data_IF_076402264363
#
_entry.id   IF_076402264363
#
_cell.length_a   1.000
_cell.length_b   1.000
_cell.length_c   1.000
_cell.angle_alpha   90.00
_cell.angle_beta   90.00
_cell.angle_gamma   90.00
#
_symmetry.space_group_name_H-M   'P 1'
#
loop_
_entity.id
_entity.type
_entity.pdbx_description
1 polymer ?
#
# COMPACT_ATOMS: atom_id res chain seq x y z
N UNK A 1 -9.47 -15.27 -20.24
CA UNK A 1 -8.82 -14.88 -19.06
C UNK A 1 -7.75 -15.57 -18.83
N UNK A 2 -7.24 -16.29 -19.76
CA UNK A 2 -5.67 -17.18 -19.93
C UNK A 2 -5.50 -18.17 -18.38
N UNK A 3 -4.29 -18.77 -18.76
CA UNK A 3 -4.00 -18.98 -17.13
C UNK A 3 -4.18 -17.92 -15.71
N UNK A 4 -3.95 -19.20 -14.65
CA UNK A 4 -3.71 -18.15 -13.82
C UNK A 4 -2.87 -17.45 -13.38
N UNK A 5 -2.94 -15.48 -13.56
CA UNK A 5 -1.61 -14.94 -13.46
C UNK A 5 -1.00 -15.00 -11.88
N UNK A 6 -1.36 -15.42 -11.10
CA UNK A 6 -0.63 -15.43 -9.69
C UNK A 6 -0.53 -17.37 -9.10
N UNK A 7 0.45 -17.16 -7.89
CA UNK A 7 0.73 -18.72 -7.58
C UNK A 7 0.03 -18.54 -6.32
N UNK A 8 -0.41 -19.61 -5.50
CA UNK A 8 -0.73 -19.88 -4.35
C UNK A 8 -0.02 -20.90 -3.41
N UNK A 9 -0.10 -20.41 -2.06
CA UNK A 9 0.98 -21.25 -1.35
C UNK A 9 0.37 -21.20 -0.02
N UNK A 10 0.46 -22.49 0.67
CA UNK A 10 -0.04 -22.77 1.80
C UNK A 10 1.14 -22.23 2.69
N UNK A 11 0.99 -21.56 4.05
CA UNK A 11 1.62 -20.90 5.19
C UNK A 11 1.33 -21.88 6.10
N UNK A 12 0.68 -22.84 6.23
CA UNK A 12 0.68 -23.89 7.20
C UNK A 12 -0.11 -25.13 6.69
N UNK A 13 0.06 -26.36 7.77
CA UNK A 13 -1.17 -26.98 6.94
C UNK A 13 -2.32 -27.04 6.56
N UNK A 14 -2.85 -27.21 5.72
CA UNK A 14 -3.94 -27.15 4.51
C UNK A 14 -4.95 -27.51 4.42
N UNK A 15 -6.50 -27.79 4.39
CA UNK A 15 -6.69 -28.82 3.80
C UNK A 15 -7.68 -27.87 3.02
N UNK A 16 -7.75 -28.85 1.37
CA UNK A 16 -8.37 -27.73 0.47
C UNK A 16 -9.12 -28.42 -0.81
N UNK A 17 -10.52 -27.52 -1.04
CA UNK A 17 -11.20 -28.11 -2.16
C UNK A 17 -10.78 -27.73 -3.46
N UNK A 18 -10.69 -28.45 -4.45
CA UNK A 18 -10.29 -28.56 -5.96
C UNK A 18 -11.94 -28.78 -6.76
N UNK A 19 -12.37 -27.62 -7.21
CA UNK A 19 -13.45 -27.66 -7.92
C UNK A 19 -13.36 -27.05 -9.38
N UNK A 20 -13.53 -28.48 -10.31
CA UNK A 20 -13.17 -27.84 -11.83
C UNK A 20 -14.17 -26.66 -11.97
N UNK A 21 -13.44 -26.08 -13.28
CA UNK A 21 -13.82 -24.90 -14.12
C UNK A 21 -14.99 -25.08 -14.62
N UNK A 22 -15.13 -26.89 -15.30
CA UNK A 22 -16.21 -27.05 -15.84
C UNK A 22 -17.84 -27.14 -14.60
N UNK A 23 -17.25 -27.61 -13.79
CA UNK A 23 -18.17 -27.91 -12.58
C UNK A 23 -19.09 -26.56 -11.81
N UNK A 24 -18.04 -25.53 -12.03
CA UNK A 24 -18.74 -24.29 -11.84
C UNK A 24 -19.83 -23.76 -12.93
N UNK A 25 -19.17 -23.83 -14.18
CA UNK A 25 -19.93 -23.63 -15.54
C UNK A 25 -21.41 -24.22 -15.25
N UNK A 26 -21.11 -25.91 -15.13
CA UNK A 26 -22.26 -26.38 -15.44
C UNK A 26 -23.48 -26.12 -14.24
N UNK A 27 -23.08 -25.37 -12.89
CA UNK A 27 -23.59 -25.06 -11.60
C UNK A 27 -24.44 -23.91 -12.19
N UNK A 28 -23.23 -23.26 -12.52
CA UNK A 28 -24.06 -21.81 -12.83
C UNK A 28 -24.92 -21.86 -13.90
N UNK A 29 -24.63 -22.55 -14.80
CA UNK A 29 -25.94 -22.56 -15.81
C UNK A 29 -27.47 -23.11 -15.27
N UNK A 30 -27.39 -24.07 -14.35
CA UNK A 30 -28.51 -24.62 -13.59
C UNK A 30 -29.01 -23.69 -12.78
N UNK A 31 -28.31 -22.86 -12.18
CA UNK A 31 -28.60 -21.59 -10.76
C UNK A 31 -28.11 -20.62 -11.31
N UNK A 32 -28.79 -19.33 -12.16
CA UNK A 32 -28.24 -18.31 -12.30
C UNK A 32 -27.91 -17.03 -11.52
N UNK A 33 -28.35 -17.49 -10.35
CA UNK A 33 -28.29 -16.91 -9.18
C UNK A 33 -26.42 -16.62 -8.42
N UNK A 34 -26.08 -18.13 -9.21
CA UNK A 34 -24.93 -17.97 -9.12
C UNK A 34 -23.44 -17.57 -9.87
N UNK A 35 -24.38 -16.94 -10.98
CA UNK A 35 -23.44 -16.71 -11.87
C UNK A 35 -23.57 -15.03 -11.75
N UNK A 36 -24.78 -15.08 -11.16
CA UNK A 36 -25.08 -13.26 -10.48
C UNK A 36 -23.86 -13.20 -9.12
N UNK A 37 -23.65 -13.83 -8.50
CA UNK A 37 -22.55 -13.93 -7.16
C UNK A 37 -21.56 -13.53 -7.45
N UNK A 38 -21.54 -14.85 -8.79
CA UNK A 38 -19.90 -14.35 -9.26
C UNK A 38 -19.33 -13.24 -9.43
N UNK A 39 -20.55 -12.85 -10.86
CA UNK A 39 -20.40 -11.15 -11.25
C UNK A 39 -20.29 -10.44 -10.36
N UNK A 40 -20.74 -10.44 -9.50
CA UNK A 40 -20.72 -9.60 -8.24
C UNK A 40 -19.31 -9.33 -6.94
N UNK A 41 -19.10 -10.59 -7.17
CA UNK A 41 -17.52 -11.39 -6.39
C UNK A 41 -16.59 -10.43 -7.09
N UNK A 42 -16.49 -10.85 -8.74
CA UNK A 42 -15.27 -10.17 -9.54
C UNK A 42 -15.73 -8.17 -9.39
N UNK A 43 -16.74 -7.81 -9.92
CA UNK A 43 -17.12 -6.61 -9.59
C UNK A 43 -16.12 -5.87 -8.11
N UNK A 44 -16.69 -6.93 -6.88
CA UNK A 44 -16.19 -6.06 -5.72
C UNK A 44 -15.03 -6.11 -5.69
N UNK A 45 -14.15 -7.71 -6.51
CA UNK A 45 -12.50 -7.72 -6.44
C UNK A 45 -11.84 -7.05 -7.37
N UNK A 46 -12.51 -5.96 -8.75
CA UNK A 46 -11.93 -4.95 -9.58
C UNK A 46 -12.20 -3.86 -8.77
N UNK A 47 -12.82 -3.53 -8.02
CA UNK A 47 -12.88 -2.08 -7.23
C UNK A 47 -11.80 -2.20 -6.16
N UNK A 48 -11.63 -3.28 -5.62
CA UNK A 48 -10.92 -3.09 -4.72
C UNK A 48 -9.16 -3.11 -5.40
N UNK A 49 -8.96 -3.22 -6.20
CA UNK A 49 -7.64 -3.43 -7.63
C UNK A 49 -7.78 -1.91 -7.73
N UNK A 50 -8.81 -1.98 -7.99
CA UNK A 50 -9.03 -0.02 -8.57
C UNK A 50 -8.39 1.11 -7.29
N UNK A 51 -8.88 0.27 -6.39
CA UNK A 51 -8.54 1.13 -5.15
C UNK A 51 -7.56 1.24 -4.74
N UNK A 52 -6.68 -0.03 -4.64
CA UNK A 52 -4.84 -0.20 -4.75
C UNK A 52 -4.47 0.30 -5.36
N UNK A 53 -4.72 0.66 -6.72
CA UNK A 53 -4.01 1.01 -7.74
C UNK A 53 -3.77 2.82 -7.66
N UNK A 54 -5.09 3.14 -7.09
CA UNK A 54 -5.77 4.86 -6.94
C UNK A 54 -4.41 5.20 -5.91
N UNK A 55 -4.35 3.85 -4.45
CA UNK A 55 -3.30 4.22 -3.09
C UNK A 55 -2.16 4.44 -3.69
N UNK A 56 -2.11 3.62 -4.86
CA UNK A 56 -0.15 3.67 -4.87
C UNK A 56 -0.49 4.59 -5.95
N UNK A 57 -1.14 5.46 -7.04
CA UNK A 57 -0.78 5.86 -7.83
C UNK A 57 -1.17 7.67 -7.39
N UNK A 58 -2.36 8.13 -6.42
CA UNK A 58 -2.85 9.39 -6.14
C UNK A 58 -1.76 9.80 -4.88
N UNK A 59 -1.05 8.85 -4.56
CA UNK A 59 0.12 9.65 -3.35
C UNK A 59 1.22 8.91 -4.02
N UNK A 60 2.28 10.07 -4.56
CA UNK A 60 3.88 9.69 -4.51
C UNK A 60 4.41 8.88 -3.42
N UNK A 61 5.25 7.95 -3.13
CA UNK A 61 5.96 7.96 -2.05
C UNK A 61 5.96 8.73 -1.45
N UNK A 62 6.91 9.59 -1.92
CA UNK A 62 7.39 11.10 -1.14
C UNK A 62 5.79 11.22 -0.37
N UNK A 63 4.62 11.65 -0.54
CA UNK A 63 3.65 11.94 0.20
C UNK A 63 2.83 11.26 1.13
N UNK A 64 3.13 9.47 0.52
CA UNK A 64 2.81 8.95 2.31
C UNK A 64 3.59 8.76 3.05
N UNK A 65 5.06 9.01 2.43
CA UNK A 65 5.99 8.99 3.64
C UNK A 65 5.81 10.60 4.49
N UNK A 66 5.58 11.29 3.70
CA UNK A 66 5.46 12.80 4.19
C UNK A 66 4.28 12.70 5.44
N UNK A 67 3.13 12.18 5.15
CA UNK A 67 2.29 12.29 6.20
C UNK A 67 2.16 11.23 7.05
N UNK A 68 3.14 10.25 7.18
CA UNK A 68 3.72 9.22 8.12
C UNK A 68 4.42 9.81 9.41
N UNK A 69 5.62 10.86 8.80
CA UNK A 69 6.00 11.89 9.19
C UNK A 69 5.45 12.76 9.99
N UNK A 70 4.42 13.10 10.04
CA UNK A 70 3.74 14.32 10.20
C UNK A 70 2.95 13.62 11.63
N UNK A 71 2.02 12.17 11.50
CA UNK A 71 1.53 11.70 12.21
C UNK A 71 2.34 11.49 13.76
N UNK A 72 3.73 11.11 13.16
CA UNK A 72 4.93 10.90 14.02
C UNK A 72 4.96 12.49 14.83
N UNK A 73 5.34 13.29 14.43
CA UNK A 73 5.43 14.58 14.96
C UNK A 73 4.49 15.09 16.10
N UNK A 74 3.46 14.54 15.30
CA UNK A 74 2.20 14.80 15.92
C UNK A 74 2.13 13.51 17.50
N UNK A 75 2.16 12.42 17.37
CA UNK A 75 1.94 11.58 18.44
C UNK A 75 3.00 12.07 19.67
N UNK A 76 3.92 12.44 19.42
CA UNK A 76 5.45 12.48 20.24
C UNK A 76 5.54 14.04 20.66
N UNK A 77 4.50 14.92 20.22
CA UNK A 77 4.73 16.61 20.10
C UNK A 77 5.48 17.15 20.07
N UNK A 78 6.79 16.53 18.93
CA UNK A 78 8.04 16.85 19.16
C UNK A 78 8.56 16.70 17.59
N UNK A 79 9.45 17.95 17.04
CA UNK A 79 9.34 17.83 15.02
C UNK A 79 11.00 16.85 14.87
N UNK A 80 11.30 16.50 16.23
CA UNK A 80 12.13 15.77 15.81
C UNK A 80 11.74 13.97 16.34
N UNK A 81 11.70 12.78 15.31
CA UNK A 81 11.03 11.65 15.04
C UNK A 81 12.55 11.23 14.89
N UNK A 82 12.68 10.38 16.04
CA UNK A 82 13.30 8.99 16.30
C UNK A 82 13.32 8.03 14.86
N UNK A 83 14.44 7.36 14.45
CA UNK A 83 14.66 6.73 13.52
C UNK A 83 13.86 5.04 13.83
N UNK A 84 12.57 4.91 14.25
CA UNK A 84 12.20 3.94 15.16
C UNK A 84 12.07 2.60 13.86
N UNK A 85 11.96 3.37 12.53
CA UNK A 85 11.93 2.21 11.60
C UNK A 85 13.30 2.15 10.37
N UNK A 86 13.46 1.48 10.00
CA UNK A 86 14.42 1.11 8.44
C UNK A 86 13.68 1.25 7.05
N UNK A 87 14.25 1.59 6.24
CA UNK A 87 13.76 1.52 4.72
C UNK A 87 12.91 0.30 4.69
N UNK A 88 13.03 -0.65 5.13
CA UNK A 88 12.32 -1.87 4.72
C UNK A 88 11.20 -1.82 5.50
N UNK A 89 11.28 -1.61 6.55
CA UNK A 89 9.94 -1.76 7.58
C UNK A 89 8.93 -0.49 6.82
N UNK A 90 9.89 1.12 7.15
CA UNK A 90 9.15 2.00 5.78
C UNK A 90 8.25 1.62 4.51
N UNK A 91 9.30 0.98 3.65
CA UNK A 91 8.66 0.57 2.69
C UNK A 91 7.64 -0.72 2.45
N UNK A 92 7.44 -1.64 3.48
CA UNK A 92 6.91 -2.47 4.12
C UNK A 92 5.21 -1.78 4.42
N UNK A 93 5.37 -0.62 5.29
CA UNK A 93 4.46 0.21 5.86
C UNK A 93 4.09 0.76 5.09
N UNK A 94 4.74 1.32 4.20
CA UNK A 94 3.25 2.31 2.68
C UNK A 94 3.67 1.64 1.73
N UNK A 95 3.86 0.94 1.42
CA UNK A 95 3.40 -0.34 0.17
C UNK A 95 4.28 0.35 -0.94
N UNK A 96 4.94 -0.05 -0.60
CA UNK A 96 6.65 0.35 -1.49
C UNK A 96 7.80 -0.76 -1.70
N UNK A 97 9.32 -0.52 -2.28
CA UNK A 97 10.41 -1.01 -2.00
C UNK A 97 11.02 -0.05 -1.21
N UNK A 98 12.29 -0.75 -0.69
CA UNK A 98 12.88 -0.13 -0.28
C UNK A 98 13.88 1.29 -0.90
N UNK A 99 14.30 1.53 -2.13
CA UNK A 99 15.12 2.25 -2.87
C UNK A 99 13.92 3.43 -3.16
N UNK A 100 12.88 3.24 -2.99
CA UNK A 100 11.66 4.28 -3.41
C UNK A 100 11.43 5.00 -1.56
N UNK A 101 11.46 4.27 -0.81
CA UNK A 101 11.76 5.12 0.27
C UNK A 101 12.88 6.31 0.83
N UNK A 102 14.00 5.31 -0.08
CA UNK A 102 15.48 6.01 -0.31
C UNK A 102 15.40 7.55 -0.71
N UNK A 103 14.66 7.11 -1.69
CA UNK A 103 14.72 8.55 -2.70
C UNK A 103 13.61 9.45 -2.33
N UNK A 104 12.52 9.07 -1.66
CA UNK A 104 11.66 10.10 -1.18
C UNK A 104 12.37 10.66 -0.19
N UNK A 105 13.00 10.04 0.92
CA UNK A 105 13.57 10.58 1.93
C UNK A 105 15.05 11.82 1.47
N UNK A 106 15.42 11.42 0.53
CA UNK A 106 16.57 11.94 -0.17
C UNK A 106 15.79 13.38 -0.88
N UNK A 107 14.68 13.38 -1.68
CA UNK A 107 13.86 14.21 -2.24
C UNK A 107 13.26 15.19 -1.22
N UNK A 108 13.01 14.97 -0.19
CA UNK A 108 12.37 16.20 1.03
C UNK A 108 13.47 16.47 1.74
N UNK A 109 14.68 15.97 2.46
CA UNK A 109 16.44 16.53 2.32
C UNK A 109 16.90 17.80 1.35
N UNK A 110 16.98 16.95 0.33
CA UNK A 110 17.50 18.21 -0.94
C UNK A 110 16.16 19.71 -1.08
N UNK A 111 14.91 19.34 -0.80
CA UNK A 111 14.12 20.26 -0.94
C UNK A 111 14.20 20.96 0.70
N UNK A 112 14.77 21.29 1.85
CA UNK A 112 15.17 21.00 2.65
C UNK A 112 14.13 21.67 4.07
N UNK A 113 13.18 20.38 3.49
CA UNK A 113 11.94 20.19 4.51
C UNK A 113 12.02 19.50 5.40
N UNK A 114 13.01 18.34 5.87
CA UNK A 114 13.06 17.62 6.74
C UNK A 114 15.21 17.25 6.51
N UNK A 115 15.20 16.74 7.69
CA UNK A 115 16.76 16.72 7.89
C UNK A 115 16.77 15.25 8.52
N UNK A 116 17.36 14.68 7.16
CA UNK A 116 17.58 13.16 8.05
C UNK A 116 19.37 12.84 8.50
N UNK A 117 19.26 12.10 10.09
CA UNK A 117 20.35 12.17 10.86
C UNK A 117 20.40 10.59 11.14
N UNK A 118 21.33 10.01 11.29
CA UNK A 118 21.74 8.77 11.42
C UNK A 118 20.45 8.29 12.52
N UNK A 119 20.23 8.89 13.75
CA UNK A 119 19.16 8.25 14.45
C UNK A 119 17.68 8.75 14.91
N UNK A 120 17.60 10.06 13.69
CA UNK A 120 16.54 10.80 13.96
C UNK A 120 16.27 11.32 12.65
N UNK A 121 15.01 12.23 12.49
CA UNK A 121 14.19 12.90 11.32
C UNK A 121 13.96 13.92 11.66
N UNK A 122 14.73 14.98 11.38
CA UNK A 122 13.83 16.05 12.17
C UNK A 122 12.76 17.20 10.92
N UNK A 123 12.07 17.92 10.82
CA UNK A 123 10.93 18.27 10.45
C UNK A 123 11.60 19.69 10.65
N UNK A 124 12.07 20.36 9.05
CA UNK A 124 12.50 22.02 9.27
C UNK A 124 11.67 22.58 9.05
N UNK A 125 10.00 22.21 7.85
CA UNK A 125 8.87 22.76 7.81
C UNK A 125 7.99 21.73 7.27
N UNK A 126 7.07 22.72 8.46
CA UNK A 126 5.70 21.46 8.82
C UNK A 126 4.50 21.48 7.71
N UNK A 127 4.73 23.39 7.03
CA UNK A 127 3.35 23.49 6.45
C UNK A 127 3.78 22.80 4.84
N UNK A 128 5.40 23.09 4.46
CA UNK A 128 5.96 22.30 3.33
C UNK A 128 5.57 20.70 3.25
N UNK A 129 6.08 20.15 4.66
CA UNK A 129 5.72 18.69 4.67
C UNK A 129 4.23 18.37 4.57
N UNK A 130 3.08 19.84 5.32
CA UNK A 130 1.67 18.72 4.59
C UNK A 130 1.28 19.20 3.40
N UNK A 131 1.61 20.34 3.08
CA UNK A 131 1.74 20.52 1.36
C UNK A 131 2.05 19.35 0.65
N UNK A 132 3.02 18.88 1.07
CA UNK A 132 3.78 17.12 0.08
C UNK A 132 2.85 15.80 0.67
N UNK A 133 2.60 16.20 1.79
CA UNK A 133 1.17 15.64 2.10
C UNK A 133 -0.14 15.46 1.59
N UNK A 134 -0.72 16.29 1.09
CA UNK A 134 -1.58 16.48 0.31
C UNK A 134 -1.86 16.24 -1.25
N UNK A 135 -2.98 15.97 -1.44
CA UNK A 135 -2.58 15.18 -3.00
C UNK A 135 -2.67 16.75 -4.20
N UNK A 136 -1.97 16.65 -4.81
CA UNK A 136 -2.03 16.84 -6.68
C UNK A 136 -2.59 15.68 -7.13
#
# INVERSE_FOLDING_TARGET
>A
GGTNPATATAFTDATVWRIMREDIRQVARRHPDLAWALIEGIAVRTRNLVNLIESLSMRTVKGRLANLLLEQAKSNQINEIPRFMTHEEMASHLGTVREMIGRALNSLAAAEIIQVERHQIIILDVERLASEAEVK
#
